data_IF_395282795176
#
_entry.id   IF_395282795176
#
_cell.length_a   1.000
_cell.length_b   1.000
_cell.length_c   1.000
_cell.angle_alpha   90.00
_cell.angle_beta   90.00
_cell.angle_gamma   90.00
#
_symmetry.space_group_name_H-M   'P 1'
#
loop_
_entity.id
_entity.type
_entity.pdbx_description
1 polymer ?
#
# COMPACT_ATOMS: atom_id res chain seq x y z
N UNK A 1 -7.30 29.49 14.18
CA UNK A 1 -7.11 28.11 13.91
C UNK A 1 -7.68 26.84 15.16
N UNK A 2 -8.27 25.55 14.31
CA UNK A 2 -8.69 24.90 14.79
C UNK A 2 -8.41 24.73 15.94
N UNK A 3 -9.04 24.30 17.35
CA UNK A 3 -8.68 24.06 18.40
C UNK A 3 -8.03 22.61 18.67
N UNK A 4 -7.53 21.89 19.91
CA UNK A 4 -6.91 21.17 19.88
C UNK A 4 -7.52 19.74 19.75
N UNK A 5 -8.59 20.24 20.48
CA UNK A 5 -10.13 19.18 20.34
C UNK A 5 -10.28 19.18 18.84
N UNK A 6 -10.78 20.07 18.17
CA UNK A 6 -11.35 20.30 16.88
C UNK A 6 -10.61 19.15 16.27
N UNK A 7 -9.24 19.37 15.92
CA UNK A 7 -7.91 18.73 15.33
C UNK A 7 -8.27 17.13 15.57
N UNK A 8 -8.14 17.09 17.28
CA UNK A 8 -7.97 15.56 17.60
C UNK A 8 -9.38 14.99 16.52
N UNK A 9 -10.37 15.43 16.75
CA UNK A 9 -11.57 15.02 16.92
C UNK A 9 -11.43 14.51 15.23
N UNK A 10 -11.20 15.45 14.58
CA UNK A 10 -11.07 15.55 12.84
C UNK A 10 -10.11 13.96 12.30
N UNK A 11 -9.03 14.23 13.15
CA UNK A 11 -8.24 12.89 12.51
C UNK A 11 -8.16 11.38 13.43
N UNK A 12 -9.55 11.34 14.60
CA UNK A 12 -9.80 9.97 15.34
C UNK A 12 -11.58 9.67 14.85
N UNK A 13 -12.06 10.60 13.57
CA UNK A 13 -13.83 10.62 13.45
C UNK A 13 -12.99 8.89 12.52
N UNK A 14 -14.44 8.33 12.52
CA UNK A 14 -14.76 7.37 11.64
C UNK A 14 -12.97 6.24 11.59
N UNK A 15 -12.53 6.15 13.10
CA UNK A 15 -11.22 5.13 12.54
C UNK A 15 -12.12 4.54 13.61
N UNK A 16 -11.77 2.82 13.57
CA UNK A 16 -11.44 1.22 14.38
C UNK A 16 -10.99 1.48 15.79
N UNK A 17 -9.60 2.20 16.04
CA UNK A 17 -8.85 1.88 16.88
C UNK A 17 -7.63 3.03 16.88
N UNK A 18 -7.75 3.73 18.36
CA UNK A 18 -6.52 4.81 18.01
C UNK A 18 -5.40 4.29 19.64
N UNK A 19 -4.34 4.07 19.30
CA UNK A 19 -3.22 4.22 20.17
C UNK A 19 -2.29 4.88 20.33
N UNK A 20 -2.22 5.90 21.40
CA UNK A 20 -1.41 6.82 21.42
C UNK A 20 -1.76 7.91 21.32
N UNK A 21 -3.24 7.96 22.04
CA UNK A 21 -3.82 9.08 21.99
C UNK A 21 -3.22 10.16 22.52
N UNK A 22 -2.47 10.12 23.81
CA UNK A 22 -2.03 11.34 24.78
C UNK A 22 -0.69 11.72 24.28
N UNK A 23 -0.33 10.73 22.88
CA UNK A 23 1.09 11.24 21.87
C UNK A 23 0.10 12.54 20.96
N UNK A 24 -0.66 11.88 20.56
CA UNK A 24 -1.37 13.04 19.47
C UNK A 24 -1.86 14.14 19.71
N UNK A 25 -2.26 14.21 21.27
CA UNK A 25 -2.98 15.23 22.19
C UNK A 25 -1.61 16.17 22.58
N UNK A 26 -0.33 15.88 23.21
CA UNK A 26 0.64 16.10 23.60
C UNK A 26 1.44 17.25 22.73
N UNK A 27 1.84 16.57 21.42
CA UNK A 27 2.14 16.88 20.26
C UNK A 27 1.34 18.28 19.78
N UNK A 28 -0.02 18.45 19.88
CA UNK A 28 -1.11 19.15 19.28
C UNK A 28 -1.00 20.52 20.31
N UNK A 29 -0.67 20.09 21.76
CA UNK A 29 -0.61 21.02 22.92
C UNK A 29 0.87 21.95 22.49
N UNK A 30 1.73 21.26 22.11
CA UNK A 30 3.21 22.03 21.76
C UNK A 30 2.99 23.54 20.60
N UNK A 31 1.78 23.35 19.94
CA UNK A 31 1.23 24.23 18.93
C UNK A 31 2.19 23.56 17.43
N UNK A 32 3.09 22.79 17.00
CA UNK A 32 3.38 22.42 15.89
C UNK A 32 2.94 21.35 15.21
N UNK A 33 2.58 21.42 13.63
CA UNK A 33 1.73 20.54 13.21
C UNK A 33 2.28 19.27 13.33
N UNK A 34 1.35 17.76 13.66
CA UNK A 34 1.53 16.51 13.50
C UNK A 34 2.24 15.79 12.41
N UNK A 35 3.09 14.83 12.24
CA UNK A 35 3.58 14.42 11.41
C UNK A 35 3.25 12.85 10.85
N UNK A 36 2.57 12.98 9.89
CA UNK A 36 1.96 11.70 9.84
C UNK A 36 2.60 10.84 8.56
N UNK A 37 2.55 9.65 8.56
CA UNK A 37 2.67 8.71 7.04
C UNK A 37 1.61 7.71 6.93
N UNK A 38 1.67 7.24 6.28
CA UNK A 38 0.58 6.61 5.25
C UNK A 38 1.43 5.52 4.56
N UNK A 39 2.05 4.26 4.73
CA UNK A 39 2.81 3.76 3.85
C UNK A 39 1.88 2.59 2.63
N UNK A 40 2.56 2.76 1.57
CA UNK A 40 1.77 1.62 0.52
C UNK A 40 3.00 1.08 -0.27
N UNK A 41 2.97 -0.45 0.00
CA UNK A 41 3.87 -1.15 -1.04
C UNK A 41 3.05 -1.41 -2.67
N UNK A 42 3.92 -0.81 -3.28
CA UNK A 42 3.62 -0.97 -4.68
C UNK A 42 3.84 -2.29 -5.28
N UNK A 43 2.33 -3.36 -5.03
CA UNK A 43 2.10 -4.49 -5.19
C UNK A 43 1.77 -4.69 -6.54
N UNK A 44 0.25 -5.33 -6.39
CA UNK A 44 -1.22 -5.31 -7.40
C UNK A 44 -1.44 -4.16 -7.49
N UNK A 45 -2.37 -3.75 -8.50
CA UNK A 45 -2.92 -2.68 -9.12
C UNK A 45 -3.57 -1.82 -7.89
N UNK A 46 -3.85 -0.73 -7.42
CA UNK A 46 -4.27 0.12 -6.60
C UNK A 46 -5.63 -0.27 -6.26
N UNK A 47 -6.81 0.09 -5.48
CA UNK A 47 -8.09 0.16 -5.62
C UNK A 47 -8.64 1.00 -4.67
N UNK A 48 -9.90 1.34 -4.57
CA UNK A 48 -10.47 1.87 -3.89
C UNK A 48 -10.51 0.99 -2.14
N UNK A 49 -9.81 1.77 -0.69
CA UNK A 49 -9.88 1.54 -0.16
C UNK A 49 -10.48 2.35 0.94
N UNK A 50 -11.20 2.03 2.34
CA UNK A 50 -10.97 3.33 3.57
C UNK A 50 -9.80 3.83 3.79
N UNK A 51 -9.64 4.58 4.19
CA UNK A 51 -8.37 5.78 4.00
C UNK A 51 -8.05 6.61 3.13
N UNK A 52 -8.61 6.28 1.73
CA UNK A 52 -8.97 6.81 0.54
C UNK A 52 -9.44 8.29 0.77
N UNK A 53 -10.20 8.69 1.46
CA UNK A 53 -11.08 9.59 2.08
C UNK A 53 -10.75 10.38 2.73
N UNK A 54 -8.68 9.96 3.26
CA UNK A 54 -8.52 10.86 4.58
C UNK A 54 -7.71 12.08 4.03
N UNK A 55 -8.60 12.69 3.00
CA UNK A 55 -8.51 14.08 2.24
C UNK A 55 -8.55 14.67 3.60
N UNK A 56 -9.10 14.70 4.93
CA UNK A 56 -9.17 15.52 6.19
C UNK A 56 -7.96 15.62 7.11
N UNK A 57 -6.75 15.21 6.27
CA UNK A 57 -5.43 15.09 6.85
C UNK A 57 -4.47 15.98 6.21
N UNK A 58 -4.97 15.83 4.33
CA UNK A 58 -4.39 16.65 3.80
C UNK A 58 -4.76 18.46 3.84
N UNK A 59 -6.16 18.42 4.33
CA UNK A 59 -7.14 19.88 3.99
C UNK A 59 -6.91 20.23 6.07
N UNK A 60 -6.20 19.58 6.76
CA UNK A 60 -5.77 19.86 8.35
C UNK A 60 -4.69 21.06 8.07
N UNK A 61 -4.46 22.19 8.57
CA UNK A 61 -2.98 23.25 8.10
C UNK A 61 -2.47 22.65 9.62
N UNK A 62 -2.47 21.62 10.71
CA UNK A 62 -2.14 20.82 11.59
C UNK A 62 -1.66 19.63 10.96
N UNK A 63 -1.42 19.02 9.82
CA UNK A 63 -0.69 17.81 9.65
C UNK A 63 0.02 18.24 8.38
N UNK A 64 1.24 17.18 8.60
CA UNK A 64 2.13 17.37 7.52
C UNK A 64 2.11 15.25 7.32
N UNK A 65 1.87 15.47 6.26
CA UNK A 65 1.68 14.28 5.56
C UNK A 65 2.15 13.43 4.45
N UNK A 66 3.27 12.79 4.86
CA UNK A 66 3.83 11.44 4.03
C UNK A 66 3.50 10.44 3.69
N UNK A 67 3.49 10.11 2.09
CA UNK A 67 2.92 8.80 1.66
C UNK A 67 4.23 8.34 1.08
N UNK A 68 4.81 7.57 1.50
CA UNK A 68 6.20 6.51 1.88
C UNK A 68 5.46 5.66 0.65
N UNK A 69 6.39 4.93 -1.27
CA UNK A 69 5.85 3.97 -1.69
C UNK A 69 7.23 3.32 -1.27
N UNK A 70 6.66 2.43 -0.66
CA UNK A 70 7.44 1.24 -0.08
C UNK A 70 7.64 0.15 -0.87
N UNK A 71 8.65 0.53 -2.47
CA UNK A 71 9.35 -0.39 -2.99
C UNK A 71 10.04 -1.79 -2.65
N UNK A 72 11.24 -1.73 -1.62
CA UNK A 72 11.81 -2.47 -1.02
C UNK A 72 10.65 -3.28 -0.15
N UNK A 73 9.55 -2.94 0.69
CA UNK A 73 8.89 -3.33 0.97
C UNK A 73 7.95 -4.66 -0.33
N UNK A 74 7.79 -3.88 -1.11
CA UNK A 74 7.28 -4.39 -2.69
C UNK A 74 7.42 -5.71 -2.44
N UNK A 75 9.04 -5.41 -2.82
CA UNK A 75 9.96 -6.57 -3.00
C UNK A 75 9.90 -7.05 -1.79
N UNK A 76 10.23 -7.18 -0.86
CA UNK A 76 10.27 -8.11 0.26
C UNK A 76 8.88 -9.13 0.71
N UNK A 77 7.33 -8.29 -0.17
CA UNK A 77 6.42 -8.66 0.08
C UNK A 77 6.15 -10.77 -1.13
N UNK A 78 6.42 -11.69 -0.50
CA UNK A 78 6.95 -12.27 -1.20
C UNK A 78 7.03 -13.03 -2.50
N UNK A 79 7.87 -11.68 -3.23
CA UNK A 79 8.28 -12.03 -4.68
C UNK A 79 7.16 -11.54 -5.74
N UNK A 80 6.14 -10.85 -5.44
CA UNK A 80 4.80 -10.74 -6.52
C UNK A 80 5.54 -9.69 -7.36
N UNK A 81 7.10 -8.96 -7.70
CA UNK A 81 7.62 -8.53 -8.46
C UNK A 81 9.16 -8.63 -8.53
N UNK A 82 10.15 -8.49 -9.56
CA UNK A 82 11.54 -8.13 -9.68
C UNK A 82 11.40 -6.17 -9.06
N UNK A 83 12.32 -5.90 -8.99
CA UNK A 83 12.77 -4.70 -8.49
C UNK A 83 12.65 -3.82 -9.64
N UNK A 84 12.77 -4.20 -10.85
CA UNK A 84 12.53 -3.27 -12.03
C UNK A 84 11.09 -2.97 -12.10
N UNK A 85 10.36 -4.14 -12.59
CA UNK A 85 8.66 -4.48 -12.08
C UNK A 85 8.39 -3.12 -10.81
N UNK A 86 8.82 -3.47 -10.08
CA UNK A 86 8.39 -2.41 -8.76
C UNK A 86 8.37 -1.03 -8.83
N UNK A 87 9.32 -0.82 -9.57
CA UNK A 87 9.88 0.91 -10.12
C UNK A 87 8.65 1.11 -11.00
N UNK A 88 8.35 0.32 -11.93
CA UNK A 88 7.26 0.86 -12.75
C UNK A 88 5.98 1.00 -11.68
N UNK A 89 5.96 0.20 -10.84
CA UNK A 89 4.61 0.05 -9.88
C UNK A 89 4.89 1.39 -9.33
N UNK A 90 6.01 2.04 -8.82
CA UNK A 90 6.08 2.61 -8.03
C UNK A 90 5.58 4.40 -8.74
N UNK A 91 6.43 4.61 -10.05
CA UNK A 91 5.20 5.40 -10.89
C UNK A 91 4.11 5.37 -11.37
N UNK A 92 3.35 3.99 -11.48
CA UNK A 92 2.05 3.85 -11.53
C UNK A 92 1.47 4.28 -10.42
N UNK A 93 1.77 3.91 -9.36
CA UNK A 93 1.17 4.11 -7.77
C UNK A 93 1.18 5.83 -7.29
N UNK A 94 2.35 6.62 -7.76
CA UNK A 94 2.32 8.07 -8.04
C UNK A 94 1.32 8.47 -8.75
N UNK A 95 1.31 8.26 -10.39
CA UNK A 95 0.10 8.95 -10.92
C UNK A 95 -1.34 8.29 -10.45
N UNK A 96 -1.82 7.29 -10.19
CA UNK A 96 -2.96 6.93 -9.50
C UNK A 96 -3.52 7.91 -8.40
N UNK A 97 -2.18 7.75 -7.34
CA UNK A 97 -2.75 8.60 -5.98
C UNK A 97 -2.87 10.16 -6.12
N UNK A 98 -2.21 10.58 -7.19
CA UNK A 98 -2.10 12.13 -7.52
C UNK A 98 -3.49 12.14 -8.38
N UNK A 99 -3.66 11.75 -9.36
CA UNK A 99 -5.08 11.77 -9.82
C UNK A 99 -6.38 11.71 -8.38
N UNK A 100 -6.06 10.60 -7.62
CA UNK A 100 -7.04 10.51 -6.80
C UNK A 100 -7.36 11.50 -6.10
N UNK A 101 -5.85 12.10 -5.37
CA UNK A 101 -6.28 13.07 -4.66
C UNK A 101 -6.62 14.60 -5.47
N UNK A 102 -6.16 14.55 -6.61
CA UNK A 102 -7.06 15.41 -7.62
C UNK A 102 -8.20 15.06 -7.61
N UNK A 103 -9.56 14.57 -7.61
CA UNK A 103 -10.81 14.19 -7.24
C UNK A 103 -11.39 14.51 -6.02
N UNK A 104 -10.43 14.98 -5.19
CA UNK A 104 -11.31 15.07 -3.79
C UNK A 104 -10.85 16.20 -3.07
N UNK A 105 -11.62 17.43 -2.66
CA UNK A 105 -11.04 18.71 -2.28
C UNK A 105 -10.16 18.77 -1.10
N UNK A 106 -8.57 18.45 -1.75
CA UNK A 106 -7.26 18.81 -1.02
C UNK A 106 -5.95 19.36 -1.72
N UNK A 107 -5.55 20.04 -0.65
CA UNK A 107 -4.38 20.47 -1.19
C UNK A 107 -3.41 20.13 -1.90
N UNK A 108 -2.89 19.47 -2.58
CA UNK A 108 -2.00 18.42 -3.32
C UNK A 108 -0.72 18.58 -2.69
N UNK A 109 -0.17 20.05 -2.76
CA UNK A 109 1.13 20.83 -2.65
C UNK A 109 1.29 20.34 -1.68
N UNK A 110 0.85 19.78 -0.56
CA UNK A 110 1.31 19.34 1.24
C UNK A 110 1.36 18.01 0.91
N UNK A 111 1.17 16.81 -0.23
CA UNK A 111 1.63 15.83 -0.41
C UNK A 111 2.61 15.62 -1.31
N UNK A 112 3.55 15.40 0.04
CA UNK A 112 4.89 14.16 -0.15
C UNK A 112 4.99 12.70 -0.67
N UNK A 113 5.57 12.25 -1.53
CA UNK A 113 5.77 10.83 -1.99
C UNK A 113 7.25 10.96 -1.70
N UNK A 114 7.40 9.44 -0.88
CA UNK A 114 9.02 9.56 -0.34
C UNK A 114 8.92 7.94 -1.06
N UNK A 115 10.26 7.91 -1.74
CA UNK A 115 10.31 6.14 -2.34
C UNK A 115 11.15 5.22 -0.87
N UNK A 116 10.49 4.63 -0.37
CA UNK A 116 11.41 3.42 0.65
C UNK A 116 12.70 3.61 0.37
N UNK A 117 13.21 3.02 -1.00
CA UNK A 117 14.31 2.82 -1.73
C UNK A 117 15.82 3.85 -1.31
N UNK A 118 14.75 5.23 -0.99
CA UNK A 118 15.85 6.45 -1.13
C UNK A 118 16.33 7.09 0.35
N UNK A 119 15.97 6.40 1.45
CA UNK A 119 16.16 5.96 3.27
C UNK A 119 16.63 4.78 3.63
N UNK A 120 15.95 3.68 2.91
CA UNK A 120 15.74 1.78 3.78
C UNK A 120 17.18 1.28 3.24
N UNK A 121 17.99 2.13 2.54
CA UNK A 121 19.30 1.50 1.69
C UNK A 121 20.55 2.06 2.46
N UNK A 122 19.91 3.25 2.96
CA UNK A 122 21.37 4.08 3.92
C UNK A 122 22.53 2.94 5.07
N UNK A 123 23.19 3.58 5.13
CA UNK A 123 24.05 2.80 6.37
C UNK A 123 23.64 2.99 7.59
N UNK A 124 22.90 4.10 7.68
CA UNK A 124 22.64 4.06 9.02
C UNK A 124 20.99 3.25 9.53
N UNK A 125 20.27 3.08 8.37
CA UNK A 125 19.04 2.14 8.46
C UNK A 125 18.95 0.98 8.53
N UNK A 126 19.98 0.91 7.78
CA UNK A 126 20.79 -0.99 7.34
C UNK A 126 20.82 -0.90 9.18
N UNK A 127 22.33 -0.30 9.08
CA UNK A 127 22.65 -0.64 10.76
C UNK A 127 21.46 -0.90 11.87
N UNK A 128 20.14 0.26 12.17
CA UNK A 128 19.45 0.00 12.88
C UNK A 128 18.32 -1.24 12.74
N UNK A 129 18.32 -1.66 11.52
CA UNK A 129 17.73 -2.68 10.96
C UNK A 129 18.46 -4.10 11.39
N UNK A 130 19.95 -4.06 11.47
CA UNK A 130 20.98 -5.30 12.49
C UNK A 130 20.34 -5.42 13.52
N UNK A 131 20.38 -3.59 14.36
CA UNK A 131 19.96 -3.84 16.10
C UNK A 131 18.84 -4.14 16.13
N UNK A 132 17.63 -4.60 15.10
CA UNK A 132 16.37 -4.96 15.58
C UNK A 132 16.82 -6.52 15.40
N UNK A 133 17.67 -7.02 14.57
CA UNK A 133 17.79 -8.18 14.14
C UNK A 133 18.39 -8.88 15.34
N UNK A 134 19.26 -8.50 16.13
CA UNK A 134 19.85 -8.70 17.20
C UNK A 134 18.62 -8.99 18.33
N UNK A 135 17.88 -8.43 18.42
CA UNK A 135 16.56 -7.75 19.62
C UNK A 135 15.68 -8.37 19.82
N UNK A 136 14.87 -8.93 18.71
CA UNK A 136 13.93 -9.48 18.00
C UNK A 136 13.72 -10.80 17.85
N UNK A 137 12.83 -11.67 18.54
CA UNK A 137 12.46 -13.02 18.41
C UNK A 137 12.29 -13.44 17.10
N UNK A 138 12.47 -14.57 16.57
CA UNK A 138 11.69 -15.46 15.45
C UNK A 138 10.16 -15.33 15.62
N UNK A 139 9.77 -15.88 16.64
CA UNK A 139 8.59 -15.70 17.21
C UNK A 139 8.09 -14.26 16.88
N UNK A 140 8.20 -13.21 17.55
CA UNK A 140 7.81 -12.02 17.32
C UNK A 140 7.78 -11.80 16.29
N UNK A 141 8.54 -11.76 15.11
CA UNK A 141 8.83 -11.12 14.19
C UNK A 141 7.67 -11.73 13.18
N UNK A 142 7.41 -12.60 13.18
CA UNK A 142 6.31 -14.10 12.15
C UNK A 142 4.75 -13.60 12.81
N UNK A 143 4.70 -13.51 14.19
CA UNK A 143 3.56 -13.26 14.74
C UNK A 143 3.14 -11.27 14.08
N UNK A 144 4.05 -10.54 14.17
CA UNK A 144 3.97 -9.35 14.18
C UNK A 144 3.35 -9.05 12.22
N UNK A 145 3.88 -9.78 11.09
CA UNK A 145 3.76 -10.23 10.11
C UNK A 145 2.48 -10.95 9.46
N UNK A 146 1.96 -11.99 10.35
CA UNK A 146 1.06 -12.48 10.34
C UNK A 146 -0.42 -12.48 9.39
N UNK A 147 -1.07 -10.95 9.70
CA UNK A 147 -1.87 -10.41 8.43
C UNK A 147 -1.52 -9.52 7.73
N UNK A 148 -0.29 -9.50 7.21
CA UNK A 148 0.33 -8.22 6.90
C UNK A 148 1.06 -8.98 5.19
N UNK A 149 2.10 -9.66 5.51
CA UNK A 149 2.62 -10.16 5.17
C UNK A 149 2.23 -11.93 4.68
N UNK A 150 2.66 -12.01 2.96
CA UNK A 150 1.84 -13.32 2.24
C UNK A 150 2.42 -14.45 3.45
N UNK A 151 1.61 -15.24 3.83
CA UNK A 151 1.43 -16.52 4.54
C UNK A 151 1.57 -17.90 3.24
N UNK A 152 3.05 -18.79 3.39
CA UNK A 152 3.08 -19.37 2.33
C UNK A 152 3.83 -20.92 3.23
N UNK A 153 3.74 -21.81 3.07
CA UNK A 153 4.15 -23.10 3.56
C UNK A 153 5.87 -23.36 3.81
N UNK A 154 6.69 -22.76 3.39
CA UNK A 154 7.92 -22.35 3.79
C UNK A 154 8.09 -20.67 3.87
N UNK A 155 7.88 -19.98 4.49
CA UNK A 155 8.09 -18.82 4.70
C UNK A 155 9.78 -18.46 4.61
N UNK A 156 9.71 -17.05 3.55
CA UNK A 156 10.49 -16.74 3.18
C UNK A 156 11.65 -15.92 4.45
N UNK A 157 12.68 -15.81 4.92
CA UNK A 157 13.41 -14.78 5.85
C UNK A 157 12.91 -12.92 5.53
N UNK A 158 12.57 -13.12 4.20
CA UNK A 158 12.17 -11.55 4.07
C UNK A 158 10.93 -11.44 4.56
N UNK A 159 10.20 -12.48 5.21
CA UNK A 159 8.56 -12.10 5.67
C UNK A 159 8.72 -11.63 7.30
N UNK A 160 10.12 -12.22 7.94
CA UNK A 160 10.39 -12.05 9.03
C UNK A 160 11.40 -10.06 9.13
N UNK A 161 11.81 -10.10 8.15
CA UNK A 161 12.15 -8.56 8.28
C UNK A 161 11.26 -7.51 7.95
N UNK A 162 9.83 -8.34 7.35
CA UNK A 162 8.66 -6.80 7.29
C UNK A 162 8.41 -5.73 8.32
N UNK A 163 8.25 -6.25 9.21
CA UNK A 163 7.91 -5.64 10.09
C UNK A 163 8.67 -4.88 11.34
N UNK A 164 10.18 -5.21 10.83
CA UNK A 164 11.32 -4.78 11.60
C UNK A 164 11.54 -3.07 10.40
N UNK A 165 11.06 -3.03 9.29
CA UNK A 165 11.68 -2.03 8.26
C UNK A 165 10.35 -1.13 8.42
N UNK A 166 9.19 -1.81 8.71
CA UNK A 166 8.31 -1.03 8.73
C UNK A 166 8.01 -0.06 10.23
N UNK A 167 8.63 -1.01 11.37
CA UNK A 167 8.69 -0.10 12.63
C UNK A 167 9.62 1.39 12.34
N UNK A 168 10.96 0.73 11.73
CA UNK A 168 12.06 1.90 11.17
C UNK A 168 11.59 3.59 10.37
N UNK A 169 10.77 2.49 9.76
CA UNK A 169 10.74 3.91 8.72
C UNK A 169 9.70 5.31 9.55
N UNK A 170 8.85 5.35 11.02
CA UNK A 170 8.36 5.80 11.94
C UNK A 170 9.40 6.87 12.39
N UNK A 171 10.75 6.08 12.24
CA UNK A 171 11.97 6.84 13.05
C UNK A 171 12.48 8.08 11.44
N UNK A 172 12.91 7.05 10.64
CA UNK A 172 13.16 7.85 9.42
C UNK A 172 12.26 9.09 8.53
N UNK A 173 11.23 8.45 9.25
CA UNK A 173 10.03 9.42 8.14
C UNK A 173 10.07 10.26 9.65
N UNK A 174 10.16 10.39 11.05
CA UNK A 174 10.17 11.29 11.73
C UNK A 174 8.49 11.50 12.18
N UNK A 175 7.68 10.68 11.96
CA UNK A 175 6.51 11.03 12.24
C UNK A 175 6.20 10.78 13.64
N UNK A 176 4.72 11.55 14.00
CA UNK A 176 4.19 11.88 15.20
C UNK A 176 3.34 10.00 15.37
N UNK A 177 2.26 10.00 14.24
CA UNK A 177 1.68 8.66 14.13
C UNK A 177 1.49 8.39 12.84
N UNK A 178 1.45 7.07 12.63
CA UNK A 178 1.23 6.32 11.71
C UNK A 178 0.18 5.54 11.45
N UNK A 179 -0.43 6.06 10.30
CA UNK A 179 -2.05 5.56 9.63
C UNK A 179 -1.58 4.49 8.93
N UNK A 180 -2.69 3.45 9.33
CA UNK A 180 -3.29 1.97 8.06
C UNK A 180 -4.35 1.54 8.37
N UNK A 181 -4.84 0.33 8.09
CA UNK A 181 -6.18 -0.21 8.21
C UNK A 181 -6.01 -0.96 9.64
N UNK A 182 -6.72 -1.49 10.54
CA UNK A 182 -6.61 -2.76 11.25
C UNK A 182 -5.78 -3.92 11.46
N UNK A 183 -6.04 -4.33 10.35
CA UNK A 183 -4.68 -5.32 9.80
C UNK A 183 -3.14 -5.21 9.83
N UNK A 184 -2.94 -3.74 10.30
CA UNK A 184 -1.52 -3.36 10.47
C UNK A 184 -1.63 -3.27 11.65
N UNK A 185 -2.43 -3.45 12.54
CA UNK A 185 -2.01 -3.34 14.34
C UNK A 185 -1.21 -4.28 15.12
N UNK A 186 -1.00 -5.81 14.77
CA UNK A 186 0.13 -6.50 14.90
C UNK A 186 1.56 -5.31 14.88
N UNK A 187 2.21 -5.11 13.87
CA UNK A 187 3.15 -4.09 13.23
C UNK A 187 2.99 -3.20 14.13
N UNK A 188 2.32 -2.26 14.15
CA UNK A 188 2.13 -1.40 14.68
C UNK A 188 2.21 -1.46 16.75
N UNK A 189 1.64 -2.61 17.03
CA UNK A 189 2.47 -3.09 18.45
C UNK A 189 3.16 -3.37 18.55
N UNK A 190 4.39 -4.49 17.49
CA UNK A 190 5.57 -4.66 17.48
C UNK A 190 6.67 -3.03 17.27
N UNK A 191 6.17 -2.26 16.75
CA UNK A 191 6.77 -0.73 16.71
C UNK A 191 7.04 -0.25 18.37
N UNK A 192 5.69 -0.09 18.30
CA UNK A 192 4.87 0.20 20.36
C UNK A 192 6.36 -0.43 21.15
N UNK A 193 6.87 -1.91 20.87
CA UNK A 193 7.98 -2.51 21.62
C UNK A 193 8.99 -2.29 21.75
N UNK A 194 9.45 -2.63 19.94
CA UNK A 194 11.18 -2.44 20.05
C UNK A 194 11.48 -1.00 19.49
N UNK A 195 10.67 0.02 19.00
CA UNK A 195 11.65 1.11 18.75
C UNK A 195 11.92 1.69 20.32
N UNK A 196 11.46 1.45 21.02
CA UNK A 196 12.45 2.14 22.96
C UNK A 196 13.52 1.30 22.56
N UNK A 197 13.72 -0.03 22.64
CA UNK A 197 14.57 -0.72 22.75
C UNK A 197 15.54 -0.48 21.67
N UNK A 198 15.56 0.28 20.81
CA UNK A 198 16.58 1.40 20.06
C UNK A 198 16.79 2.67 20.54
N UNK A 199 16.04 3.03 21.46
CA UNK A 199 15.90 4.20 22.14
C UNK A 199 15.33 5.64 21.00
N UNK A 200 14.30 4.96 20.36
CA UNK A 200 13.30 6.04 19.80
C UNK A 200 12.37 6.19 20.10
N UNK A 201 12.11 6.98 20.20
CA UNK A 201 10.15 7.45 20.65
C UNK A 201 9.21 6.25 20.08
N UNK A 202 8.14 6.05 21.13
CA UNK A 202 6.73 5.65 20.68
C UNK A 202 6.18 6.14 19.49
N UNK A 203 5.18 5.99 18.35
CA UNK A 203 4.49 7.05 17.90
C UNK A 203 3.29 6.16 18.07
N UNK A 204 2.17 7.56 18.10
CA UNK A 204 0.70 6.79 17.70
C UNK A 204 0.16 6.24 16.60
N UNK A 205 -0.82 5.16 16.89
CA UNK A 205 -1.18 4.52 16.09
C UNK A 205 -2.90 4.85 15.10
N UNK A 206 -3.21 5.21 13.75
CA UNK A 206 -4.52 5.52 13.90
C UNK A 206 -5.10 4.09 12.90
N UNK A 207 -5.93 3.41 13.19
CA UNK A 207 -6.02 2.65 12.44
C UNK A 207 -7.77 2.53 11.89
N UNK A 208 -7.93 2.53 10.75
CA UNK A 208 -9.33 2.57 9.59
C UNK A 208 -10.06 0.92 9.38
N UNK A 209 -11.32 1.16 9.44
CA UNK A 209 -11.66 -0.37 9.50
C UNK A 209 -11.91 -0.95 7.96
N UNK A 210 -11.44 -2.05 7.61
CA UNK A 210 -11.15 -2.72 6.39
C UNK A 210 -12.86 -3.02 6.16
N UNK A 211 -12.56 -2.23 4.36
CA UNK A 211 -14.08 -2.36 3.61
C UNK A 211 -14.05 -3.99 3.35
N UNK A 212 -15.09 -4.56 3.48
CA UNK A 212 -15.28 -5.74 2.65
C UNK A 212 -15.39 -5.74 1.34
N UNK A 213 -15.10 -6.82 0.61
CA UNK A 213 -15.23 -7.11 -0.64
C UNK A 213 -16.85 -7.27 -1.14
N UNK A 214 -16.54 -6.74 -2.45
CA UNK A 214 -18.07 -6.81 -3.05
C UNK A 214 -18.78 -7.84 -3.07
N UNK A 215 -17.66 -9.25 -2.99
CA UNK A 215 -18.50 -10.32 -3.83
C UNK A 215 -18.31 -11.36 -1.96
N UNK A 216 -18.27 -11.00 -1.17
CA UNK A 216 -18.06 -11.22 0.35
C UNK A 216 -16.52 -11.44 0.95
N UNK A 217 -16.22 -11.46 1.83
CA UNK A 217 -14.89 -11.25 2.81
C UNK A 217 -14.16 -10.41 2.40
N UNK A 218 -12.59 -10.27 2.51
CA UNK A 218 -11.60 -9.48 2.03
C UNK A 218 -11.92 -9.24 0.80
N UNK A 219 -11.19 -7.74 0.59
CA UNK A 219 -10.83 -7.20 -1.23
C UNK A 219 -9.39 -7.80 -1.28
N UNK A 220 -9.27 -8.69 -2.23
CA UNK A 220 -8.09 -8.89 -2.43
C UNK A 220 -7.34 -8.34 -4.19
N UNK A 221 -6.30 -7.64 -4.21
CA UNK A 221 -5.63 -7.69 -5.34
C UNK A 221 -5.05 -8.50 -6.81
N UNK A 222 -5.69 -9.98 -6.04
CA UNK A 222 -5.50 -11.34 -7.02
C UNK A 222 -7.22 -12.28 -7.33
N UNK A 223 -8.07 -11.16 -7.07
CA UNK A 223 -9.51 -10.95 -7.55
C UNK A 223 -10.39 -10.05 -7.80
N UNK A 224 -9.89 -9.91 -9.29
CA UNK A 224 -10.73 -8.77 -9.85
C UNK A 224 -12.04 -8.20 -9.53
N UNK A 225 -12.55 -9.45 -8.97
CA UNK A 225 -14.24 -8.97 -9.14
C UNK A 225 -14.34 -8.74 -7.39
N UNK A 226 -13.66 -8.98 -6.57
CA UNK A 226 -13.72 -8.49 -5.37
C UNK A 226 -13.74 -7.13 -4.94
N UNK A 227 -12.84 -5.99 -5.58
CA UNK A 227 -12.43 -5.28 -5.95
C UNK A 227 -12.87 -3.97 -7.10
N UNK A 228 -12.86 -2.55 -6.42
CA UNK A 228 -13.01 -1.63 -7.67
C UNK A 228 -11.50 -0.84 -7.87
N UNK A 229 -11.26 -0.90 -8.77
CA UNK A 229 -10.36 -0.65 -9.54
C UNK A 229 -10.26 0.57 -10.00
N UNK A 230 -9.07 1.88 -9.27
CA UNK A 230 -9.18 3.46 -9.88
C UNK A 230 -9.16 3.64 -11.19
N UNK A 231 -9.13 2.61 -11.93
CA UNK A 231 -9.29 2.55 -13.89
C UNK A 231 -9.79 1.76 -14.32
N UNK A 232 -11.13 1.15 -13.58
CA UNK A 232 -12.10 0.33 -13.86
C UNK A 232 -13.54 1.30 -15.08
N UNK A 233 -13.52 0.56 -16.26
CA UNK A 233 -14.53 1.41 -16.97
C UNK A 233 -15.74 1.82 -16.13
N UNK A 234 -16.95 2.40 -16.11
CA UNK A 234 -17.94 2.45 -15.90
C UNK A 234 -18.89 1.17 -16.55
N UNK A 235 -18.69 0.56 -17.56
CA UNK A 235 -19.08 -0.56 -17.36
C UNK A 235 -18.60 -1.90 -16.51
N UNK A 236 -17.75 -2.04 -16.28
CA UNK A 236 -17.06 -2.70 -15.42
C UNK A 236 -17.38 -2.53 -13.90
N UNK A 237 -17.30 -1.09 -14.08
CA UNK A 237 -18.08 -0.81 -12.12
C UNK A 237 -19.44 -1.23 -12.14
N UNK A 238 -20.43 -0.68 -12.98
CA UNK A 238 -21.49 -0.79 -13.22
C UNK A 238 -22.12 -2.83 -13.04
N UNK A 239 -20.91 -3.41 -13.65
CA UNK A 239 -21.44 -4.80 -13.75
C UNK A 239 -20.56 -5.47 -12.47
N UNK A 240 -19.70 -5.14 -11.92
CA UNK A 240 -19.12 -5.61 -10.63
C UNK A 240 -20.04 -5.21 -9.35
N UNK A 241 -20.73 -3.84 -9.36
CA UNK A 241 -22.03 -3.73 -8.30
C UNK A 241 -23.32 -4.14 -8.13
N UNK A 242 -23.64 -4.24 -9.62
CA UNK A 242 -24.93 -5.33 -9.94
C UNK A 242 -24.38 -6.61 -9.24
N UNK A 243 -23.22 -7.24 -9.44
CA UNK A 243 -22.74 -8.51 -8.95
C UNK A 243 -22.69 -8.59 -7.47
N UNK A 244 -22.39 -7.71 -6.62
CA UNK A 244 -22.10 -7.31 -5.36
C UNK A 244 -23.39 -7.90 -4.56
N UNK A 245 -22.92 -8.82 -3.07
CA UNK A 245 -23.64 -9.32 -2.41
C UNK A 245 -24.49 -7.95 -1.50
N UNK A 246 -25.85 -7.59 -2.08
CA UNK A 246 -26.69 -6.92 -0.94
C UNK A 246 -28.12 -7.33 -0.61
N UNK A 247 -28.16 -7.82 0.63
CA UNK A 247 -29.40 -8.33 0.88
C UNK A 247 -30.27 -7.63 1.46
N UNK A 248 -31.63 -7.66 1.40
CA UNK A 248 -32.44 -6.26 2.43
C UNK A 248 -32.65 -6.19 3.50
N UNK A 249 -32.22 -5.41 3.99
CA UNK A 249 -32.49 -5.39 5.26
C UNK A 249 -31.33 -5.94 5.68
N UNK A 250 -30.01 -6.38 5.59
CA UNK A 250 -29.22 -7.32 6.23
C UNK A 250 -28.02 -6.08 5.87
N UNK A 251 -27.54 -5.16 7.09
CA UNK A 251 -26.69 -4.32 6.99
C UNK A 251 -25.44 -4.88 7.72
N UNK A 252 -24.65 -5.77 8.01
CA UNK A 252 -24.12 -6.79 8.62
C UNK A 252 -23.13 -7.28 7.14
N UNK A 253 -22.15 -6.68 7.00
CA UNK A 253 -21.06 -7.09 6.09
C UNK A 253 -21.36 -7.08 4.65
N UNK A 254 -22.28 -5.70 4.22
CA UNK A 254 -22.64 -5.27 3.26
C UNK A 254 -21.55 -4.18 2.62
N UNK A 255 -21.39 -4.75 1.57
CA UNK A 255 -19.74 -3.95 0.91
C UNK A 255 -20.62 -2.70 0.46
N UNK A 256 -21.32 -2.26 -0.32
CA UNK A 256 -21.82 -1.04 -0.49
C UNK A 256 -22.52 -0.30 0.29
N UNK A 257 -23.25 -0.51 1.67
CA UNK A 257 -23.42 0.30 2.63
C UNK A 257 -21.75 1.05 3.62
N UNK A 258 -20.90 -0.22 3.55
CA UNK A 258 -19.59 0.02 4.27
C UNK A 258 -18.96 1.27 2.86
N UNK A 259 -18.76 1.04 1.62
CA UNK A 259 -18.51 2.14 0.42
C UNK A 259 -19.22 3.63 1.04
N UNK A 260 -20.70 3.46 1.12
CA UNK A 260 -21.32 4.73 1.74
C UNK A 260 -20.89 5.32 2.56
N UNK A 261 -20.49 4.45 4.11
CA UNK A 261 -19.96 5.28 5.03
C UNK A 261 -18.41 5.64 5.10
N UNK A 262 -17.76 4.58 4.54
CA UNK A 262 -16.21 5.05 4.80
C UNK A 262 -15.80 6.03 3.55
N UNK A 263 -16.39 5.60 2.24
CA UNK A 263 -15.81 7.12 1.19
C UNK A 263 -16.40 7.79 0.68
N UNK A 264 -18.06 7.19 0.21
CA UNK A 264 -19.20 8.36 -0.54
C UNK A 264 -19.43 9.38 0.33
N UNK A 265 -20.20 8.95 1.87
CA UNK A 265 -20.11 10.17 2.59
C UNK A 265 -19.15 11.07 3.35
N UNK A 266 -18.06 10.85 3.49
CA UNK A 266 -16.75 11.61 4.47
C UNK A 266 -16.71 11.89 3.19
N UNK A 267 -16.45 12.12 1.97
CA UNK A 267 -16.13 12.68 0.35
C UNK A 267 -17.31 14.02 0.28
N UNK A 268 -18.44 13.71 0.69
CA UNK A 268 -19.31 14.55 -0.37
C UNK A 268 -19.68 15.70 1.35
N UNK A 269 -19.31 15.24 2.57
CA UNK A 269 -19.55 16.44 3.61
C UNK A 269 -18.24 16.54 3.22
N UNK A 270 -16.76 16.12 3.34
CA UNK A 270 -15.88 17.25 2.87
C UNK A 270 -15.96 18.60 2.09
N UNK A 271 -16.61 18.10 0.49
CA UNK A 271 -17.13 18.69 -0.17
C UNK A 271 -18.07 19.77 -0.11
N UNK A 272 -19.09 19.78 1.03
CA UNK A 272 -19.72 20.54 1.85
C UNK A 272 -19.06 21.22 2.77
N UNK A 273 -18.35 20.91 3.56
CA UNK A 273 -17.28 21.85 4.43
C UNK A 273 -16.58 22.72 3.41
N UNK A 274 -15.91 22.32 2.51
CA UNK A 274 -14.98 23.10 1.96
C UNK A 274 -15.52 24.21 0.97
N UNK A 275 -16.87 24.23 0.45
CA UNK A 275 -17.76 24.28 -0.19
C UNK A 275 -16.67 24.43 -1.94
N UNK A 276 -16.81 23.04 -1.82
CA UNK A 276 -15.60 22.78 -3.32
C UNK A 276 -16.44 23.06 -4.89
N UNK A 277 -15.83 23.80 -5.15
CA UNK A 277 -16.48 24.67 -6.59
C UNK A 277 -16.55 24.11 -8.04
N UNK A 278 -15.59 22.73 -7.53
CA UNK A 278 -15.22 21.91 -8.72
C UNK A 278 -16.25 20.19 -8.64
N UNK A 279 -15.88 19.90 -7.15
CA UNK A 279 -16.41 18.52 -7.41
C UNK A 279 -17.66 18.38 -6.62
N UNK A 280 -18.82 17.79 -7.28
CA UNK A 280 -20.29 18.20 -6.50
C UNK A 280 -20.23 16.68 -5.46
N UNK A 281 -21.62 16.96 -4.26
CA UNK A 281 -21.88 16.12 -3.06
C UNK A 281 -22.14 15.49 -4.09
N UNK A 282 -22.79 13.90 -3.34
CA UNK A 282 -23.24 13.20 -3.92
C UNK A 282 -25.12 13.03 -3.32
N UNK A 283 -25.42 14.02 -3.82
CA UNK A 283 -26.65 14.65 -3.27
C UNK A 283 -27.49 14.48 -4.66
N UNK A 284 -28.99 14.03 -4.92
CA UNK A 284 -29.55 13.71 -5.94
C UNK A 284 -30.04 15.57 -5.84
N UNK A 285 -30.03 15.93 -7.15
CA UNK A 285 -30.18 17.11 -7.87
C UNK A 285 -31.56 17.36 -8.14
N UNK A 286 -32.53 16.55 -7.70
CA UNK A 286 -34.18 15.89 -8.55
C UNK A 286 -34.41 16.23 -10.02
N UNK A 287 -35.30 15.58 -10.27
CA UNK A 287 -35.95 16.58 -11.51
C UNK A 287 -36.34 17.84 -11.60
N UNK A 288 -36.58 18.50 -12.98
CA UNK A 288 -37.70 19.83 -12.76
C UNK A 288 -38.86 19.77 -12.08
N UNK A 289 -39.01 20.35 -10.56
CA UNK A 289 -40.11 20.24 -10.21
C UNK A 289 -40.57 19.79 -8.84
N UNK A 290 -39.56 19.12 -8.38
CA UNK A 290 -39.06 18.57 -7.39
C UNK A 290 -38.17 19.22 -6.26
N UNK A 291 -38.88 19.31 -4.83
CA UNK A 291 -38.51 20.02 -3.69
C UNK A 291 -36.55 19.63 -3.66
N UNK A 292 -35.93 20.39 -3.39
CA UNK A 292 -34.57 20.75 -3.44
C UNK A 292 -34.32 19.50 -2.30
N UNK A 293 -33.02 19.16 -2.11
CA UNK A 293 -32.42 18.31 -0.78
C UNK A 293 -32.51 19.23 0.21
N UNK A 294 -32.92 18.91 1.39
CA UNK A 294 -32.42 19.84 2.90
C UNK A 294 -31.25 20.10 3.27
N UNK A 295 -31.11 21.08 3.43
CA UNK A 295 -29.66 21.99 3.63
C UNK A 295 -29.10 20.92 5.07
N UNK A 296 -27.56 20.71 4.22
CA UNK A 296 -26.86 19.78 4.93
C UNK A 296 -26.27 18.44 4.60
N UNK A 297 -27.54 17.96 3.54
CA UNK A 297 -27.81 16.84 2.99
C UNK A 297 -26.38 15.84 2.41
N UNK A 298 -25.76 14.60 2.82
CA UNK A 298 -24.67 14.89 2.46
C UNK A 298 -24.87 13.70 1.14
N UNK A 299 -25.77 12.83 1.31
CA UNK A 299 -26.01 11.69 0.26
C UNK A 299 -27.51 11.60 0.08
N UNK A 300 -27.94 11.48 -1.03
CA UNK A 300 -29.57 11.35 -0.90
C UNK A 300 -29.58 9.48 -2.04
N UNK A 301 -30.52 8.69 -1.94
CA UNK A 301 -31.38 7.55 -2.65
C UNK A 301 -32.67 7.47 -3.16
N UNK A 302 -32.27 8.22 -4.72
CA UNK A 302 -33.78 7.79 -5.23
C UNK A 302 -34.50 6.46 -5.45
N UNK A 303 -35.78 6.43 -5.15
CA UNK A 303 -36.63 5.36 -5.04
C UNK A 303 -37.34 5.24 -6.50
N UNK A 304 -37.66 4.44 -6.56
CA UNK A 304 -38.34 4.01 -7.70
C UNK A 304 -39.54 4.22 -7.86
N UNK A 305 -40.46 5.00 -6.60
CA UNK A 305 -41.89 5.49 -7.12
C UNK A 305 -41.43 7.04 -6.99
N UNK A 306 -40.36 7.31 -7.21
CA UNK A 306 -39.54 9.02 -7.59
C UNK A 306 -39.63 9.71 -6.54
N UNK A 307 -39.79 9.28 -5.26
CA UNK A 307 -39.08 9.87 -3.85
C UNK A 307 -37.76 9.74 -3.68
N UNK A 308 -37.03 10.72 -3.09
CA UNK A 308 -35.71 10.64 -2.92
C UNK A 308 -35.70 10.54 -1.21
N UNK A 309 -34.94 10.02 -0.60
CA UNK A 309 -34.72 9.90 0.98
C UNK A 309 -33.17 10.53 0.80
N UNK A 310 -33.14 11.43 1.80
CA UNK A 310 -31.83 12.63 2.08
C UNK A 310 -31.02 11.95 3.06
N UNK A 311 -29.88 12.07 3.63
CA UNK A 311 -29.07 12.11 4.64
C UNK A 311 -27.98 12.88 5.00
N UNK A 312 -28.08 13.44 6.20
CA UNK A 312 -26.83 14.79 6.43
C UNK A 312 -26.27 13.13 7.29
N UNK A 313 -26.35 12.38 7.96
CA UNK A 313 -25.26 10.83 8.30
C UNK A 313 -25.15 10.06 8.50
N UNK A 314 -24.56 9.08 8.22
CA UNK A 314 -24.96 7.62 8.05
C UNK A 314 -25.86 6.79 8.46
N UNK A 315 -26.14 6.91 9.89
CA UNK A 315 -26.96 6.49 11.18
C UNK A 315 -28.47 6.08 10.93
N UNK A 316 -28.95 7.18 9.97
CA UNK A 316 -30.30 6.73 9.63
C UNK A 316 -30.36 6.08 8.49
N UNK A 317 -29.27 6.44 7.77
CA UNK A 317 -29.63 5.61 6.45
C UNK A 317 -29.39 4.54 6.48
N UNK A 318 -28.59 3.70 7.48
CA UNK A 318 -28.24 2.35 7.89
C UNK A 318 -29.73 1.63 8.26
N UNK A 319 -30.48 2.78 9.40
CA UNK A 319 -31.40 2.20 9.91
C UNK A 319 -32.97 1.79 8.59
N UNK A 320 -32.57 3.17 8.10
CA UNK A 320 -33.58 2.85 6.71
C UNK A 320 -33.17 1.37 5.72
N UNK A 321 -32.42 1.66 5.69
CA UNK A 321 -31.52 -0.06 4.74
C UNK A 321 -32.52 -1.07 5.52
N UNK A 322 -32.02 -1.40 6.86
CA UNK A 322 -32.25 -2.25 7.92
C UNK A 322 -33.92 -2.47 8.17
N UNK A 323 -34.66 -1.57 8.18
CA UNK A 323 -36.51 -1.61 7.92
C UNK A 323 -36.47 -1.60 6.20
N UNK A 324 -36.00 -1.69 5.60
CA UNK A 324 -36.30 -1.87 4.13
C UNK A 324 -36.95 -0.68 3.50
N UNK A 325 -36.67 0.12 4.07
CA UNK A 325 -36.72 1.47 2.90
C UNK A 325 -36.10 1.42 1.89
N UNK A 326 -35.08 1.56 2.08
CA UNK A 326 -33.95 1.41 0.88
C UNK A 326 -34.30 0.11 0.29
N UNK A 327 -34.33 -0.26 -0.87
CA UNK A 327 -34.40 -1.28 -1.67
C UNK A 327 -32.89 -1.64 -2.11
N UNK A 328 -32.38 -2.94 -2.09
CA UNK A 328 -31.00 -3.36 -2.47
C UNK A 328 -30.74 -2.45 -3.91
N UNK A 329 -31.53 -2.42 -5.27
CA UNK A 329 -31.50 -2.27 -6.25
C UNK A 329 -31.45 -0.68 -6.46
N UNK A 330 -31.67 0.25 -5.31
CA UNK A 330 -31.78 1.37 -5.25
C UNK A 330 -30.43 1.68 -4.96
N UNK A 331 -30.01 1.32 -4.25
CA UNK A 331 -28.80 1.38 -3.17
C UNK A 331 -27.51 0.92 -4.06
N UNK A 332 -27.59 0.27 -5.14
CA UNK A 332 -26.76 -0.50 -6.05
C UNK A 332 -26.72 0.61 -6.87
N UNK A 333 -27.81 1.24 -7.50
CA UNK A 333 -27.94 2.19 -8.66
C UNK A 333 -27.19 3.77 -8.47
N UNK A 334 -27.45 3.84 -7.01
CA UNK A 334 -26.78 5.15 -6.84
C UNK A 334 -24.87 5.50 -6.58
N UNK A 335 -25.01 3.98 -5.60
CA UNK A 335 -23.86 3.99 -5.27
C UNK A 335 -22.83 3.77 -6.46
N UNK A 336 -23.52 2.91 -7.42
CA UNK A 336 -23.02 3.05 -9.25
C UNK A 336 -22.62 4.26 -9.75
N UNK A 337 -23.69 5.13 -9.71
CA UNK A 337 -23.79 7.03 -9.98
C UNK A 337 -22.40 7.40 -9.01
N UNK A 338 -22.50 7.53 -7.96
CA UNK A 338 -21.45 8.56 -6.72
C UNK A 338 -20.02 7.87 -7.30
N UNK A 339 -19.39 6.34 -7.52
CA UNK A 339 -18.26 5.66 -7.64
C UNK A 339 -18.42 6.17 -9.19
N UNK A 340 -18.99 6.28 -10.11
CA UNK A 340 -18.60 6.65 -11.55
C UNK A 340 -17.99 8.32 -11.36
N UNK A 341 -18.83 8.84 -10.37
CA UNK A 341 -18.54 10.50 -10.91
C UNK A 341 -17.25 10.89 -9.98
N UNK A 342 -17.16 9.95 -9.14
CA UNK A 342 -16.01 9.75 -8.05
C UNK A 342 -14.58 9.65 -9.18
N UNK A 343 -14.83 8.47 -9.99
CA UNK A 343 -13.66 7.83 -10.45
C UNK A 343 -13.68 8.61 -11.99
N UNK A 344 -14.21 9.25 -12.39
CA UNK A 344 -14.66 9.91 -13.91
C UNK A 344 -13.56 10.45 -14.03
N UNK A 345 -12.58 11.64 -13.11
CA UNK A 345 -11.73 12.35 -13.71
C UNK A 345 -10.17 11.80 -13.55
N UNK A 346 -10.59 10.64 -12.70
CA UNK A 346 -9.44 9.95 -12.66
C UNK A 346 -8.67 9.19 -13.63
N UNK A 347 -10.01 8.48 -14.70
CA UNK A 347 -10.16 7.54 -16.00
C UNK A 347 -9.48 8.86 -17.25
N UNK A 348 -10.09 10.47 -16.53
CA UNK A 348 -9.65 10.78 -17.86
C UNK A 348 -8.69 11.28 -18.15
N UNK A 349 -7.73 11.50 -16.59
CA UNK A 349 -6.62 11.73 -16.47
C UNK A 349 -5.39 10.57 -17.40
N UNK A 350 -5.95 9.28 -17.16
CA UNK A 350 -5.44 8.03 -17.41
C UNK A 350 -5.22 8.26 -18.78
N UNK A 351 -6.83 8.30 -19.43
CA UNK A 351 -7.37 8.55 -21.08
C UNK A 351 -5.92 9.58 -21.77
N UNK A 352 -5.58 10.59 -20.96
CA UNK A 352 -5.30 11.71 -22.05
C UNK A 352 -3.59 11.77 -21.30
N UNK A 353 -2.91 11.16 -20.54
CA UNK A 353 -1.54 10.38 -20.08
C UNK A 353 -0.94 9.22 -20.88
N UNK A 354 -0.53 9.61 -21.70
CA UNK A 354 0.09 8.41 -22.48
C UNK A 354 1.08 7.98 -21.93
N UNK A 355 2.23 8.69 -21.24
CA UNK A 355 3.05 8.24 -20.48
C UNK A 355 2.51 7.14 -19.31
N UNK A 356 1.27 7.83 -18.59
CA UNK A 356 0.66 6.83 -17.96
C UNK A 356 0.44 5.52 -18.11
N UNK A 357 -0.29 5.42 -19.50
CA UNK A 357 -0.70 4.03 -20.19
C UNK A 357 0.67 3.87 -20.46
N UNK A 358 1.42 3.56 -20.93
CA UNK A 358 2.98 3.35 -20.68
C UNK A 358 3.42 2.06 -19.44
N UNK A 359 3.74 3.27 -18.61
CA UNK A 359 3.94 2.83 -17.18
C UNK A 359 2.75 2.07 -16.68
N UNK A 360 1.71 1.64 -16.75
CA UNK A 360 0.70 0.85 -16.33
C UNK A 360 0.66 -0.26 -17.30
N UNK A 361 1.30 -0.24 -18.53
CA UNK A 361 1.67 -1.83 -19.00
C UNK A 361 2.81 -2.28 -18.95
N UNK A 362 3.93 -1.63 -18.48
CA UNK A 362 5.42 -1.78 -17.63
C UNK A 362 5.07 -2.45 -16.17
N UNK A 363 3.94 -1.79 -15.93
CA UNK A 363 3.78 -2.30 -14.44
C UNK A 363 3.24 -3.49 -14.35
N UNK A 364 2.14 -3.95 -15.29
CA UNK A 364 1.49 -5.11 -15.24
C UNK A 364 1.16 -5.08 -16.21
N UNK A 365 2.05 -6.07 -16.90
CA UNK A 365 2.07 -6.39 -18.30
C UNK A 365 0.98 -7.37 -18.64
N UNK A 366 0.23 -7.64 -19.70
CA UNK A 366 -0.89 -8.87 -19.74
C UNK A 366 0.00 -9.96 -19.35
N UNK A 367 -0.89 -11.00 -18.90
CA UNK A 367 -0.04 -12.40 -18.35
C UNK A 367 -0.12 -13.08 -19.97
N UNK A 368 1.57 -13.38 -20.36
CA UNK A 368 1.72 -13.98 -21.85
C UNK A 368 1.27 -14.92 -20.91
N UNK A 369 0.30 -16.00 -21.77
CA UNK A 369 -0.34 -17.15 -21.91
C UNK A 369 1.27 -18.28 -21.97
N UNK A 370 1.50 -18.80 -20.79
CA UNK A 370 2.46 -19.90 -20.67
C UNK A 370 1.69 -20.84 -21.07
N UNK A 371 1.82 -20.87 -22.80
CA UNK A 371 1.62 -22.33 -23.02
C UNK A 371 1.88 -23.69 -21.88
N UNK A 372 0.89 -24.36 -21.64
CA UNK A 372 0.71 -25.23 -20.31
C UNK A 372 1.26 -26.80 -21.54
N UNK A 373 2.34 -26.79 -21.33
CA UNK A 373 2.78 -28.38 -22.07
C UNK A 373 2.16 -29.53 -21.52
N UNK A 374 1.41 -29.84 -21.74
CA UNK A 374 1.01 -31.11 -21.17
C UNK A 374 1.72 -32.00 -20.77
N UNK A 375 2.17 -32.32 -19.42
CA UNK A 375 3.06 -33.58 -19.91
C UNK A 375 2.56 -34.72 -20.42
N UNK A 376 3.70 -35.11 -21.18
CA UNK A 376 2.99 -36.60 -21.91
C UNK A 376 3.05 -37.66 -20.81
N UNK A 377 1.71 -38.51 -20.71
CA UNK A 377 1.85 -39.64 -20.32
C UNK A 377 2.59 -40.96 -20.79
N UNK A 378 3.13 -40.90 -19.82
CA UNK A 378 4.29 -41.97 -19.63
C UNK A 378 3.37 -43.77 -18.80
N UNK A 379 2.92 -44.43 -20.08
CA UNK A 379 2.64 -45.64 -19.44
C UNK A 379 3.29 -46.69 -18.76
N UNK A 380 3.34 -46.40 -17.42
CA UNK A 380 4.34 -47.38 -16.99
C UNK A 380 3.38 -48.51 -16.80
N UNK A 381 3.63 -49.70 -17.52
CA UNK A 381 3.45 -51.07 -16.99
C UNK A 381 5.06 -51.78 -16.85
N UNK A 382 5.13 -52.46 -16.14
CA UNK A 382 6.01 -53.61 -15.49
C UNK A 382 6.72 -53.14 -14.28
N UNK A 383 6.37 -53.74 -13.02
CA UNK A 383 7.00 -53.54 -11.51
C UNK A 383 8.57 -54.67 -11.98
N UNK A 384 9.96 -53.77 -10.92
CA UNK A 384 11.12 -54.84 -10.81
C UNK A 384 11.22 -53.79 -9.24
N UNK A 385 11.38 -54.43 -8.37
CA UNK A 385 12.19 -53.66 -7.22
C UNK A 385 13.40 -52.73 -7.69
N UNK A 386 13.39 -51.91 -7.00
CA UNK A 386 14.43 -51.10 -6.74
C UNK A 386 15.09 -50.61 -5.42
N UNK A 387 15.80 -50.73 -5.20
CA UNK A 387 16.09 -50.68 -3.26
C UNK A 387 16.98 -48.77 -3.53
N UNK A 388 17.03 -48.21 -2.26
CA UNK A 388 17.31 -46.71 -2.25
C UNK A 388 18.78 -47.43 -2.02
N UNK A 389 19.81 -46.22 -2.87
CA UNK A 389 20.97 -45.42 -2.70
C UNK A 389 21.43 -43.58 -2.12
N UNK A 390 20.80 -43.50 -0.65
CA UNK A 390 21.80 -42.68 -0.55
C UNK A 390 23.19 -42.31 -0.50
N UNK A 391 23.70 -41.70 -1.09
CA UNK A 391 25.05 -41.04 -1.37
C UNK A 391 25.13 -39.51 -1.61
N UNK A 392 25.62 -38.86 -1.21
CA UNK A 392 25.97 -37.58 -1.69
C UNK A 392 27.19 -37.00 -2.83
N UNK A 393 26.64 -36.20 -4.07
CA UNK A 393 27.53 -35.81 -4.89
C UNK A 393 28.18 -34.84 -4.68
N UNK A 394 29.17 -34.76 -4.79
CA UNK A 394 30.29 -33.79 -4.46
C UNK A 394 30.33 -32.96 -5.52
N UNK A 395 29.89 -31.54 -5.69
CA UNK A 395 30.08 -30.73 -6.52
C UNK A 395 31.91 -30.60 -6.89
N UNK A 396 31.84 -30.71 -7.90
CA UNK A 396 32.80 -30.52 -8.52
C UNK A 396 33.58 -29.08 -9.41
N UNK A 397 34.60 -28.62 -9.31
CA UNK A 397 34.54 -27.05 -8.88
C UNK A 397 35.08 -26.66 -10.42
N UNK A 398 34.21 -27.20 -11.46
CA UNK A 398 35.17 -26.62 -12.64
C UNK A 398 34.00 -25.90 -14.18
N UNK A 399 32.81 -25.41 -13.39
CA UNK A 399 31.74 -24.65 -14.50
C UNK A 399 31.28 -23.48 -13.48
N UNK A 400 31.83 -23.00 -12.82
CA UNK A 400 31.27 -21.62 -12.65
C UNK A 400 32.44 -20.44 -12.50
N UNK A 401 32.48 -20.23 -13.80
CA UNK A 401 32.78 -19.03 -14.14
C UNK A 401 32.79 -19.45 -16.03
N UNK A 402 31.92 -17.98 -16.39
CA UNK A 402 31.56 -17.19 -17.77
C UNK A 402 30.15 -17.35 -17.95
N UNK A 403 29.87 -16.02 -17.43
CA UNK A 403 28.36 -15.48 -17.97
C UNK A 403 29.20 -13.90 -17.41
N UNK A 404 29.96 -13.70 -17.78
CA UNK A 404 30.40 -12.10 -18.13
C UNK A 404 31.22 -12.17 -19.38
N UNK A 405 30.87 -11.02 -20.48
CA UNK A 405 31.29 -10.58 -22.10
C UNK A 405 31.38 -11.44 -22.74
N UNK A 406 30.31 -10.59 -24.34
CA UNK A 406 30.38 -10.57 -24.99
C UNK A 406 30.38 -11.44 -26.36
N UNK A 407 29.55 -10.89 -26.84
CA UNK A 407 29.42 -11.44 -28.31
C UNK A 407 30.58 -11.75 -29.34
N UNK A 408 31.03 -13.07 -30.05
CA UNK A 408 32.04 -13.15 -30.83
C UNK A 408 31.54 -14.25 -31.51
N UNK A 409 31.35 -14.24 -32.65
CA UNK A 409 31.06 -15.37 -34.07
C UNK A 409 32.78 -15.83 -34.23
N UNK A 410 33.08 -17.13 -34.19
CA UNK A 410 34.27 -17.69 -35.01
C UNK A 410 34.52 -19.23 -34.05
N UNK A 411 34.53 -20.28 -35.16
CA UNK A 411 34.76 -21.14 -34.41
C UNK A 411 36.54 -21.19 -34.42
N UNK A 412 37.26 -22.24 -33.87
CA UNK A 412 38.56 -22.59 -34.93
C UNK A 412 38.70 -23.58 -33.98
N UNK A 413 39.65 -24.72 -34.72
CA UNK A 413 39.87 -26.01 -34.54
C UNK A 413 41.17 -26.02 -33.58
N UNK A 414 41.35 -26.99 -33.18
CA UNK A 414 42.66 -27.70 -33.04
C UNK A 414 44.51 -27.12 -31.88
N UNK A 415 44.53 -28.06 -31.41
CA UNK A 415 46.09 -28.27 -30.64
C UNK A 415 46.64 -27.25 -29.63
N UNK A 416 46.73 -27.74 -28.33
CA UNK A 416 48.40 -27.77 -27.68
C UNK A 416 48.83 -26.53 -27.27
N UNK A 417 48.83 -25.95 -26.07
CA UNK A 417 50.10 -25.88 -25.23
C UNK A 417 49.65 -25.81 -23.62
N UNK A 418 50.38 -26.85 -23.21
CA UNK A 418 50.72 -26.70 -21.73
C UNK A 418 51.86 -26.01 -21.34
N UNK A 419 51.75 -25.13 -20.22
CA UNK A 419 52.30 -23.73 -19.77
C UNK A 419 52.47 -22.86 -20.08
N UNK A 420 51.10 -22.37 -18.22
CA UNK A 420 51.49 -20.92 -17.91
C UNK A 420 50.58 -20.56 -17.21
N UNK A 421 50.24 -21.21 -15.92
CA UNK A 421 49.37 -20.71 -14.94
C UNK A 421 49.99 -20.88 -13.56
N UNK A 422 51.07 -20.39 -13.56
CA UNK A 422 51.46 -20.73 -12.38
C UNK A 422 52.62 -19.97 -11.38
N UNK A 423 52.14 -18.52 -11.81
CA UNK A 423 52.79 -17.30 -11.90
C UNK A 423 51.97 -16.29 -11.27
N UNK A 424 50.72 -16.24 -10.71
CA UNK A 424 50.02 -15.49 -10.58
C UNK A 424 49.73 -15.69 -9.58
N UNK A 425 49.85 -15.99 -8.30
CA UNK A 425 49.47 -16.14 -6.75
C UNK A 425 50.32 -15.81 -5.39
N UNK A 426 51.61 -15.27 -5.99
CA UNK A 426 51.78 -15.18 -4.90
C UNK A 426 52.78 -13.23 -4.59
N UNK A 427 51.56 -12.77 -4.77
CA UNK A 427 52.05 -11.28 -5.16
C UNK A 427 50.36 -10.12 -4.36
N UNK A 428 49.65 -10.64 -3.78
CA UNK A 428 48.57 -10.42 -3.26
C UNK A 428 48.33 -10.14 -1.37
N UNK A 429 49.35 -10.54 -0.96
CA UNK A 429 49.24 -11.00 0.63
C UNK A 429 50.32 -10.14 1.30
N UNK A 430 51.01 -9.12 1.09
CA UNK A 430 51.98 -7.99 1.24
C UNK A 430 51.69 -6.70 1.76
N UNK A 431 50.25 -6.54 1.27
CA UNK A 431 50.19 -4.71 1.31
C UNK A 431 48.96 -4.38 2.41
N UNK A 432 49.07 -5.05 3.84
CA UNK A 432 48.12 -4.26 4.94
C UNK A 432 48.49 -4.90 5.82
N UNK A 433 49.97 -3.86 6.15
CA UNK A 433 49.97 -3.43 7.56
C UNK A 433 50.74 -2.52 7.89
N UNK A 434 50.36 -1.11 8.31
CA UNK A 434 50.64 0.16 8.87
C UNK A 434 49.67 1.51 8.19
N UNK A 435 48.88 1.09 9.66
CA UNK A 435 47.94 2.37 9.85
C UNK A 435 47.44 2.72 10.94
N UNK A 436 47.74 3.66 11.57
CA UNK A 436 47.50 4.05 13.36
C UNK A 436 45.59 4.71 13.21
N UNK A 437 44.94 4.00 14.45
CA UNK A 437 43.76 4.42 15.01
C UNK A 437 43.65 5.71 14.63
N UNK A 438 42.46 6.32 13.69
CA UNK A 438 42.29 7.88 14.14
C UNK A 438 41.00 8.24 14.78
N UNK A 439 40.70 7.94 16.32
CA UNK A 439 40.33 8.35 16.96
C UNK A 439 40.48 10.34 17.21
N UNK A 440 39.88 10.95 17.50
CA UNK A 440 40.16 12.72 17.02
C UNK A 440 40.16 13.18 15.96
N UNK A 441 39.41 13.70 15.26
CA UNK A 441 39.36 14.70 14.33
C UNK A 441 37.59 15.03 14.13
N UNK A 442 36.89 15.58 15.14
CA UNK A 442 35.17 16.01 14.67
C UNK A 442 35.00 17.12 15.77
N UNK A 443 35.75 18.08 15.85
CA UNK A 443 35.78 19.43 17.34
C UNK A 443 36.41 20.15 15.93
N UNK A 444 36.04 21.31 16.06
CA UNK A 444 35.93 22.94 14.71
C UNK A 444 35.63 22.11 13.44
N UNK A 445 34.49 22.60 13.18
CA UNK A 445 34.35 23.58 11.49
C UNK A 445 33.11 24.35 12.22
N UNK A 446 32.94 25.29 12.60
CA UNK A 446 31.94 26.42 13.24
C UNK A 446 32.95 27.46 12.39
N UNK A 447 32.27 28.49 12.28
CA UNK A 447 32.85 29.56 11.77
C UNK A 447 33.63 29.83 10.28
N UNK A 448 32.84 31.13 9.81
CA UNK A 448 33.10 32.12 8.51
C UNK A 448 33.67 31.58 7.05
N UNK A 449 32.48 32.11 6.13
CA UNK A 449 32.74 33.12 5.61
C UNK A 449 31.43 33.45 4.65
N UNK A 450 31.40 34.82 4.58
CA UNK A 450 30.43 35.16 3.55
C UNK A 450 29.54 35.14 2.41
#
# INVERSE_FOLDING_TARGET
>A
MASTEETFTLITRNLQEVLGADIIRSVLAEGRPLRCYWGTAPTGRHFLRAGCERASFLHSKTIRFSKPLLDVHAFLDNMKAPLELVAHRVKYYEFVLRAVFKAIPVPIEKLKFVVGSSYQLTKEYNMDNYRLCATVTEHDAKKAGAEVVKQVSSPLLSGLLYPGLQALDEEYLGCDFQFGGVDQRKIFTYAELYLPKLGYKKRAHLMNQMLPGLTGGKMSASDPNSKIDFLDSPAQLKKKLKGAFCEEGNVENNALLSFVKAVLMPISSLRLETQDPVHKTFVYKGQEGEEPAPAGTIFSVPRRDQSTLHYATFEPMEEDFRNKLIHPGDLKAVVTTALTELLEPVQKEFENSKEWQEVTNLAYPAAVTAKVVKPKKVNTSHGTNYEFPFHPQRVDEKNSLIYLLGKGKGKPKGTDATGEAQTALSTATEEVKGAPPAAAALEQAGENED
#
